data_IF_507948789684
#
_entry.id   IF_507948789684
#
_cell.length_a   1.000
_cell.length_b   1.000
_cell.length_c   1.000
_cell.angle_alpha   90.00
_cell.angle_beta   90.00
_cell.angle_gamma   90.00
#
_symmetry.space_group_name_H-M   'P 1'
#
loop_
_entity.id
_entity.type
_entity.pdbx_description
1 polymer ?
#
# COMPACT_ATOMS: atom_id res chain seq x y z
N UNK A 1 21.66 9.40 5.64
CA UNK A 1 19.83 9.67 5.68
C UNK A 1 19.40 9.57 6.63
N UNK A 2 19.34 8.11 7.56
CA UNK A 2 18.91 7.90 8.89
C UNK A 2 19.68 8.70 10.27
N UNK A 3 20.28 9.75 9.97
CA UNK A 3 20.71 10.21 10.85
C UNK A 3 20.26 11.62 10.95
N UNK A 4 20.08 12.31 9.73
CA UNK A 4 19.19 13.51 9.28
C UNK A 4 17.81 13.13 9.49
N UNK A 5 16.97 12.36 9.34
CA UNK A 5 15.65 12.02 9.69
C UNK A 5 16.13 11.95 11.42
N UNK A 6 16.88 11.07 12.15
CA UNK A 6 16.49 11.40 13.48
C UNK A 6 17.30 13.01 14.32
N UNK A 7 17.67 13.37 13.50
CA UNK A 7 17.66 14.62 14.09
C UNK A 7 16.09 16.20 14.15
N UNK A 8 15.49 15.61 12.85
CA UNK A 8 14.65 15.88 12.86
C UNK A 8 13.11 15.43 13.30
N UNK A 9 13.64 14.21 14.29
CA UNK A 9 12.55 13.37 15.13
C UNK A 9 11.95 14.59 16.40
N UNK A 10 10.74 14.35 16.68
CA UNK A 10 10.10 14.62 18.04
C UNK A 10 9.95 13.34 18.99
N UNK A 11 10.56 13.35 20.14
CA UNK A 11 10.69 12.02 20.69
C UNK A 11 9.14 11.39 21.44
N UNK A 12 8.68 12.83 21.40
CA UNK A 12 7.15 12.82 22.34
C UNK A 12 5.85 12.61 21.09
N UNK A 13 6.24 12.89 19.47
CA UNK A 13 5.55 12.84 18.76
C UNK A 13 5.90 12.04 17.61
N UNK A 14 4.84 11.45 16.35
CA UNK A 14 5.28 10.98 15.22
C UNK A 14 5.61 11.88 13.86
N UNK A 15 6.89 11.61 13.89
CA UNK A 15 7.34 12.57 12.79
C UNK A 15 7.16 11.91 11.38
N UNK A 16 6.30 12.48 10.90
CA UNK A 16 6.03 12.41 9.10
C UNK A 16 6.81 12.86 8.40
N UNK A 17 7.41 11.90 7.51
CA UNK A 17 8.68 12.29 6.25
C UNK A 17 7.63 12.00 4.91
N UNK A 18 7.69 13.05 4.33
CA UNK A 18 7.36 13.22 3.06
C UNK A 18 8.16 12.94 1.76
N UNK A 19 7.55 11.99 0.95
CA UNK A 19 8.43 11.68 0.18
C UNK A 19 8.19 11.55 -1.24
N UNK A 20 8.95 12.91 -2.21
CA UNK A 20 8.56 12.63 -3.58
C UNK A 20 9.85 12.23 -4.41
N UNK A 21 10.21 10.99 -4.33
CA UNK A 21 10.84 10.07 -4.79
C UNK A 21 9.97 9.11 -6.25
N UNK A 22 9.80 8.76 -7.56
CA UNK A 22 9.70 8.10 -8.37
C UNK A 22 9.97 7.21 -7.84
N UNK A 23 9.17 5.79 -8.71
CA UNK A 23 9.24 4.74 -8.18
C UNK A 23 11.18 4.08 -8.76
N UNK A 24 11.74 4.11 -7.94
CA UNK A 24 13.28 3.31 -7.89
C UNK A 24 13.82 2.96 -6.44
N UNK A 25 14.98 2.22 -6.65
CA UNK A 25 15.90 1.73 -5.48
C UNK A 25 16.19 3.02 -4.54
N UNK A 26 16.31 4.43 -4.98
CA UNK A 26 15.79 5.71 -3.83
C UNK A 26 15.03 5.03 -3.31
N UNK A 27 13.39 5.29 -3.64
CA UNK A 27 12.32 5.58 -2.90
C UNK A 27 12.11 4.19 -2.12
N UNK A 28 12.80 3.20 -2.17
CA UNK A 28 12.62 2.01 -1.48
C UNK A 28 13.40 2.08 -0.20
N UNK A 29 15.12 2.51 -0.39
CA UNK A 29 16.09 3.03 0.64
C UNK A 29 15.61 3.86 1.70
N UNK A 30 14.87 4.63 1.04
CA UNK A 30 14.06 5.97 1.78
C UNK A 30 13.07 5.58 2.66
N UNK A 31 12.64 4.47 2.03
CA UNK A 31 11.13 4.27 3.32
C UNK A 31 11.68 3.38 4.35
N UNK A 32 12.76 2.30 3.77
CA UNK A 32 13.62 2.08 5.05
C UNK A 32 13.62 2.62 6.10
N UNK A 33 14.88 3.35 5.66
CA UNK A 33 15.74 4.65 6.44
C UNK A 33 14.83 5.36 7.42
N UNK A 34 13.26 5.71 7.02
CA UNK A 34 12.69 6.46 7.37
C UNK A 34 12.10 5.82 8.58
N UNK A 35 11.42 4.50 8.18
CA UNK A 35 11.30 3.17 9.50
C UNK A 35 11.94 3.29 10.52
N UNK A 36 13.38 2.98 9.86
CA UNK A 36 14.43 2.72 10.88
C UNK A 36 14.94 3.67 11.63
N UNK A 37 14.47 4.70 11.47
CA UNK A 37 15.00 6.17 12.09
C UNK A 37 13.45 6.39 13.36
N UNK A 38 12.73 5.64 12.88
CA UNK A 38 11.93 5.56 13.87
C UNK A 38 10.63 7.40 13.43
N UNK A 39 10.61 7.30 11.98
CA UNK A 39 9.56 8.38 11.64
C UNK A 39 7.87 7.31 10.54
N UNK A 40 7.63 8.51 10.19
CA UNK A 40 6.36 7.58 9.43
C UNK A 40 6.47 8.39 8.11
N UNK A 41 6.53 7.40 6.77
CA UNK A 41 6.76 7.97 5.67
C UNK A 41 4.92 8.35 4.96
N UNK A 42 5.66 9.57 4.00
CA UNK A 42 4.26 10.18 3.67
C UNK A 42 4.38 10.05 1.66
N UNK A 43 4.24 9.38 1.10
CA UNK A 43 4.66 9.43 -0.55
C UNK A 43 3.55 10.26 -1.07
N UNK A 44 4.59 11.60 -1.70
CA UNK A 44 4.03 12.32 -2.10
C UNK A 44 3.81 12.17 -4.25
N UNK A 45 2.68 12.32 -4.72
CA UNK A 45 2.84 12.12 -5.80
C UNK A 45 4.11 13.25 -6.90
N UNK A 46 4.66 12.54 -7.19
CA UNK A 46 4.89 13.47 -8.93
C UNK A 46 3.79 13.67 -9.22
N UNK A 47 3.63 14.48 -10.86
CA UNK A 47 2.79 15.48 -11.06
C UNK A 47 1.05 15.58 -10.33
N UNK A 48 1.45 15.84 -8.68
CA UNK A 48 0.55 16.23 -8.10
C UNK A 48 1.12 17.78 -8.92
N UNK A 49 -0.45 18.52 -8.65
CA UNK A 49 -0.14 20.47 -8.63
C UNK A 49 0.75 20.87 -7.15
N UNK A 50 1.45 21.57 -7.41
CA UNK A 50 2.05 22.16 -6.44
C UNK A 50 1.24 22.63 -5.24
N UNK A 51 0.12 23.09 -5.32
CA UNK A 51 -0.94 23.00 -3.92
C UNK A 51 -0.82 22.14 -3.21
N UNK A 52 -1.36 20.95 -4.13
CA UNK A 52 -1.48 19.85 -3.28
C UNK A 52 -0.12 19.11 -2.74
N UNK A 53 0.71 19.45 -3.19
CA UNK A 53 1.92 19.09 -2.37
C UNK A 53 1.97 19.97 -0.93
N UNK A 54 1.92 21.37 -1.24
CA UNK A 54 1.84 22.35 -0.55
C UNK A 54 1.12 21.78 0.89
N UNK A 55 -0.31 21.69 0.38
CA UNK A 55 -1.00 21.10 1.51
C UNK A 55 -0.98 20.37 2.23
N UNK A 56 -0.73 19.12 1.80
CA UNK A 56 0.07 18.10 2.34
C UNK A 56 1.14 18.28 3.08
N UNK A 57 2.28 18.69 2.59
CA UNK A 57 3.53 19.24 3.40
C UNK A 57 3.10 20.04 4.98
N UNK A 58 2.17 20.91 4.84
CA UNK A 58 1.83 21.71 5.76
C UNK A 58 0.66 20.85 7.10
N UNK A 59 -0.61 20.10 6.70
CA UNK A 59 -0.94 19.12 7.11
C UNK A 59 -0.52 18.10 7.87
N UNK A 60 1.05 17.32 7.44
CA UNK A 60 1.43 16.40 7.83
C UNK A 60 2.63 17.47 9.19
N UNK A 61 2.81 18.74 9.14
CA UNK A 61 3.44 19.79 9.57
C UNK A 61 5.38 19.28 9.63
N UNK A 62 5.43 19.03 8.01
CA UNK A 62 6.50 18.63 7.89
C UNK A 62 7.65 19.61 8.12
N UNK A 63 9.26 19.06 8.88
CA UNK A 63 10.18 19.80 8.96
C UNK A 63 11.07 19.17 7.79
N UNK A 64 11.01 18.02 6.92
CA UNK A 64 12.26 17.42 6.50
C UNK A 64 11.14 16.73 5.11
N UNK A 65 11.64 16.87 3.81
CA UNK A 65 10.70 16.15 2.49
C UNK A 65 11.75 15.33 2.03
N UNK A 66 11.78 14.19 1.86
CA UNK A 66 12.97 13.46 0.49
C UNK A 66 12.47 13.52 -0.64
N UNK A 67 13.56 13.74 -1.61
CA UNK A 67 13.32 14.60 -2.92
C UNK A 67 14.48 13.57 -3.54
N UNK A 68 14.06 13.57 -5.12
CA UNK A 68 15.54 13.04 -5.91
C UNK A 68 15.95 14.64 -6.38
N UNK A 69 17.36 15.24 -7.01
CA UNK A 69 17.58 16.24 -7.54
C UNK A 69 16.57 16.54 -8.14
N UNK A 70 16.05 15.96 -9.45
CA UNK A 70 15.65 16.21 -10.10
C UNK A 70 14.00 16.87 -10.16
N UNK A 71 13.01 16.40 -9.02
CA UNK A 71 12.12 16.70 -8.37
C UNK A 71 12.09 18.01 -7.24
N UNK A 72 13.71 18.21 -6.85
CA UNK A 72 14.01 19.14 -5.51
C UNK A 72 13.21 20.45 -5.97
N UNK A 73 12.64 20.97 -7.55
CA UNK A 73 11.83 22.30 -7.93
C UNK A 73 10.84 22.23 -7.33
N UNK A 74 9.85 20.93 -7.02
CA UNK A 74 8.58 20.82 -7.08
C UNK A 74 8.61 21.12 -5.55
N UNK A 75 8.70 21.33 -4.62
CA UNK A 75 9.03 21.40 -2.84
C UNK A 75 8.40 22.96 -3.25
N UNK A 76 7.71 23.35 -2.57
CA UNK A 76 7.30 24.36 -2.35
C UNK A 76 8.08 25.82 -1.42
N UNK A 77 8.46 26.22 -2.04
CA UNK A 77 9.67 27.41 -0.94
C UNK A 77 8.88 27.86 0.49
N UNK A 78 8.08 28.26 0.08
CA UNK A 78 6.94 28.87 1.33
C UNK A 78 6.29 27.72 2.16
N UNK A 79 6.97 26.84 2.54
CA UNK A 79 6.40 25.60 3.34
C UNK A 79 7.71 25.65 4.37
N UNK A 80 8.92 26.42 4.45
CA UNK A 80 10.00 26.43 4.89
C UNK A 80 10.38 24.71 5.40
N UNK A 81 10.55 24.00 4.63
CA UNK A 81 10.53 22.52 4.68
C UNK A 81 11.93 22.03 4.06
N UNK A 82 12.97 21.47 5.20
CA UNK A 82 14.34 21.00 4.68
C UNK A 82 14.38 20.28 3.49
N UNK A 83 14.55 20.37 2.08
CA UNK A 83 14.45 19.10 0.88
C UNK A 83 15.53 18.52 1.01
N UNK A 84 16.11 17.12 1.42
CA UNK A 84 17.37 16.31 1.23
C UNK A 84 17.19 15.51 -0.19
N UNK A 85 18.15 15.77 -0.59
CA UNK A 85 18.45 15.03 -1.73
C UNK A 85 19.19 13.39 -2.00
N UNK A 86 18.30 12.55 -2.55
CA UNK A 86 18.77 11.14 -1.87
C UNK A 86 19.53 10.68 -2.85
N UNK A 87 19.45 11.38 -3.72
CA UNK A 87 20.51 11.14 -5.25
C UNK A 87 21.85 11.35 -5.43
N UNK A 88 22.10 12.77 -4.79
CA UNK A 88 22.95 13.23 -4.70
C UNK A 88 24.06 12.95 -3.61
N UNK A 89 23.71 12.68 -2.43
CA UNK A 89 24.85 12.40 -1.34
C UNK A 89 25.53 10.98 -1.57
N UNK A 90 26.74 10.98 -1.50
CA UNK A 90 27.47 9.90 -1.51
C UNK A 90 27.55 9.64 -0.38
N UNK A 91 26.50 8.22 0.33
CA UNK A 91 26.52 7.55 1.31
C UNK A 91 28.25 6.74 1.78
N UNK A 92 28.63 6.60 1.28
CA UNK A 92 29.61 6.53 1.38
C UNK A 92 30.78 6.11 2.45
N UNK A 93 30.31 7.26 3.52
CA UNK A 93 31.08 7.64 4.28
C UNK A 93 30.29 7.60 6.05
N UNK A 94 30.80 6.34 6.18
CA UNK A 94 30.55 6.79 8.47
C UNK A 94 29.53 6.76 8.52
N UNK A 95 29.26 4.97 8.78
CA UNK A 95 29.13 4.65 10.02
C UNK A 95 27.86 3.28 10.14
N UNK A 96 28.56 2.28 10.09
CA UNK A 96 27.66 1.00 10.38
C UNK A 96 26.76 1.36 12.33
N UNK A 97 26.78 2.45 12.03
CA UNK A 97 26.00 2.35 13.47
C UNK A 97 24.60 1.52 13.26
N UNK A 98 23.77 0.39 14.55
CA UNK A 98 22.47 0.25 14.13
C UNK A 98 22.16 1.20 14.29
N UNK A 99 21.04 1.43 14.20
CA UNK A 99 19.92 2.65 14.62
C UNK A 99 19.72 2.43 15.91
N UNK A 100 20.32 3.61 16.93
CA UNK A 100 19.69 3.60 18.42
C UNK A 100 18.43 3.94 18.55
N UNK A 101 17.40 3.65 17.59
CA UNK A 101 16.33 4.34 17.80
C UNK A 101 15.10 2.98 17.96
N UNK A 102 14.83 2.85 19.49
CA UNK A 102 13.39 1.93 19.75
C UNK A 102 11.97 2.47 19.06
N UNK A 103 12.52 1.69 17.94
CA UNK A 103 10.78 2.08 17.46
C UNK A 103 9.61 1.49 18.05
N UNK A 104 8.60 2.45 18.37
CA UNK A 104 7.59 1.93 19.27
C UNK A 104 6.57 1.48 17.87
N UNK A 105 5.76 -0.07 18.35
CA UNK A 105 4.96 -0.14 17.28
C UNK A 105 3.42 0.43 17.22
N UNK A 106 3.45 0.74 18.20
CA UNK A 106 1.82 1.82 18.21
C UNK A 106 1.82 3.22 17.25
N UNK A 107 3.41 3.54 17.09
CA UNK A 107 3.85 4.67 16.37
C UNK A 107 3.17 4.36 14.77
N UNK A 108 2.90 5.67 14.13
CA UNK A 108 2.50 5.83 12.42
C UNK A 108 3.83 5.27 11.97
N UNK A 109 3.75 3.90 10.81
CA UNK A 109 4.20 3.80 10.01
C UNK A 109 4.52 4.33 8.68
N UNK A 110 3.35 4.70 8.02
CA UNK A 110 2.74 5.52 7.18
C UNK A 110 1.37 6.06 6.94
N UNK A 111 1.61 7.62 6.46
CA UNK A 111 0.08 7.90 6.15
C UNK A 111 0.54 8.12 4.60
N UNK A 112 -1.00 8.07 3.91
CA UNK A 112 -1.29 8.11 2.53
C UNK A 112 -2.68 9.29 2.56
N UNK A 113 -2.58 9.85 1.78
CA UNK A 113 -3.65 11.04 1.11
C UNK A 113 -4.17 10.03 0.28
N UNK A 114 -5.55 9.57 0.47
CA UNK A 114 -7.24 9.44 -0.21
C UNK A 114 -8.00 10.76 -0.68
N UNK A 115 -8.52 10.43 -2.09
CA UNK A 115 -9.70 11.61 -2.33
C UNK A 115 -10.77 11.60 -1.03
N UNK A 116 -10.95 12.73 -0.09
CA UNK A 116 -11.94 12.33 0.75
C UNK A 116 -12.99 12.94 -0.16
N UNK A 117 -14.29 12.25 0.57
CA UNK A 117 -15.67 12.65 -0.06
C UNK A 117 -15.85 14.34 0.17
N UNK A 118 -15.64 15.10 0.57
CA UNK A 118 -15.67 16.79 0.74
C UNK A 118 -14.61 17.24 -0.26
N UNK A 119 -13.99 16.72 -0.99
CA UNK A 119 -13.15 17.63 -1.86
C UNK A 119 -11.47 17.50 -1.40
N UNK A 120 -11.19 17.79 -0.27
CA UNK A 120 -9.87 18.17 0.47
C UNK A 120 -9.80 16.61 0.71
N UNK A 121 -8.16 16.47 0.44
CA UNK A 121 -7.65 15.10 0.52
C UNK A 121 -7.49 14.98 1.88
N UNK A 122 -7.58 13.13 2.70
CA UNK A 122 -7.48 12.91 3.83
C UNK A 122 -6.65 12.38 4.36
N UNK A 123 -6.00 12.37 4.87
CA UNK A 123 -4.59 11.84 5.35
C UNK A 123 -4.85 10.55 6.46
N UNK A 124 -4.44 9.05 6.02
CA UNK A 124 -5.17 8.02 6.71
C UNK A 124 -3.36 7.75 7.41
N UNK A 125 -3.40 7.85 8.47
CA UNK A 125 -2.81 7.41 9.35
C UNK A 125 -2.44 5.41 10.18
N UNK A 126 -1.29 4.92 9.73
CA UNK A 126 -1.06 3.59 9.90
C UNK A 126 0.01 3.15 10.71
N UNK A 127 -0.76 2.75 11.71
CA UNK A 127 1.01 2.11 13.19
C UNK A 127 1.54 0.76 12.32
N UNK A 128 2.83 1.04 12.58
CA UNK A 128 3.73 -0.36 12.25
C UNK A 128 3.02 -1.65 12.94
N UNK A 129 2.33 -1.44 14.14
CA UNK A 129 1.44 -2.64 14.53
C UNK A 129 0.19 -3.25 13.68
N UNK A 130 -0.39 -2.02 13.03
CA UNK A 130 -1.44 -2.40 11.86
C UNK A 130 -1.10 -3.46 10.67
N UNK A 131 0.11 -2.48 10.02
CA UNK A 131 0.78 -2.90 8.78
C UNK A 131 1.37 -4.16 9.21
N UNK A 132 2.38 -4.31 10.32
CA UNK A 132 2.84 -5.76 10.33
C UNK A 132 2.07 -7.01 10.65
N UNK A 133 0.76 -6.79 11.10
CA UNK A 133 0.04 -7.57 11.59
C UNK A 133 -0.83 -8.01 10.13
N UNK A 134 -1.10 -6.55 9.46
CA UNK A 134 -2.08 -7.27 7.78
C UNK A 134 -0.68 -7.72 7.10
N UNK A 135 0.46 -7.75 7.03
CA UNK A 135 1.30 -8.48 6.56
C UNK A 135 1.23 -10.00 7.06
N UNK A 136 1.43 -10.38 8.38
CA UNK A 136 1.53 -11.85 8.71
C UNK A 136 0.03 -12.20 8.10
N UNK A 137 -0.84 -11.60 8.20
CA UNK A 137 -2.39 -12.28 8.01
C UNK A 137 -2.20 -12.59 6.43
N UNK A 138 -1.43 -12.02 5.52
CA UNK A 138 -1.58 -12.27 4.15
C UNK A 138 -0.76 -13.64 3.80
N UNK A 139 0.59 -13.84 4.58
CA UNK A 139 1.39 -14.79 4.99
C UNK A 139 0.61 -16.09 4.94
N UNK A 140 0.13 -16.13 5.92
CA UNK A 140 -0.99 -17.65 6.17
C UNK A 140 -1.67 -18.47 4.88
N UNK A 141 -2.07 -17.17 3.86
CA UNK A 141 -2.76 -17.19 2.97
C UNK A 141 -2.22 -17.22 1.39
N UNK A 142 -1.19 -16.51 1.63
CA UNK A 142 -0.53 -15.91 0.00
C UNK A 142 0.33 -17.15 -0.34
N UNK A 143 0.60 -18.31 -1.50
CA UNK A 143 1.31 -18.83 -1.79
C UNK A 143 3.08 -18.00 -1.88
N UNK A 144 4.25 -18.98 -2.04
CA UNK A 144 5.37 -18.36 -1.94
C UNK A 144 5.65 -18.30 -3.51
N UNK A 145 6.50 -17.14 -3.76
CA UNK A 145 6.96 -16.84 -5.11
C UNK A 145 8.33 -16.50 -4.71
N UNK A 146 9.40 -16.33 -5.69
CA UNK A 146 10.40 -15.74 -5.46
C UNK A 146 10.64 -13.92 -6.05
N UNK A 147 9.75 -13.10 -6.95
CA UNK A 147 10.27 -11.99 -7.78
C UNK A 147 8.57 -11.73 -7.99
N UNK A 148 8.15 -10.61 -7.06
CA UNK A 148 7.12 -10.03 -6.83
C UNK A 148 7.64 -8.23 -7.79
N UNK A 149 6.43 -8.33 -8.90
CA UNK A 149 6.62 -6.40 -9.16
C UNK A 149 5.98 -5.78 -8.54
N UNK A 150 6.82 -4.89 -8.47
CA UNK A 150 5.95 -3.54 -7.40
C UNK A 150 5.34 -2.77 -8.80
N UNK A 151 4.19 -2.34 -8.87
CA UNK A 151 2.78 -2.26 -9.85
C UNK A 151 2.27 -0.77 -9.33
N UNK A 152 1.56 -0.59 -8.21
CA UNK A 152 1.20 0.22 -7.71
C UNK A 152 1.99 1.44 -7.73
N UNK A 153 0.99 2.76 -7.59
CA UNK A 153 1.86 3.70 -7.42
C UNK A 153 2.06 3.95 -5.84
N UNK A 154 3.02 4.80 -5.55
CA UNK A 154 3.83 4.64 -4.02
C UNK A 154 2.24 5.78 -3.36
N UNK A 155 1.63 5.92 -4.05
CA UNK A 155 0.71 7.01 -2.98
C UNK A 155 -0.59 5.67 -2.88
N UNK A 156 -0.68 5.00 -3.14
CA UNK A 156 -1.10 3.88 -2.62
C UNK A 156 -0.93 3.04 -1.52
N UNK A 157 -1.81 2.64 -0.75
CA UNK A 157 -1.37 1.61 0.21
C UNK A 157 -0.93 0.09 -0.33
N UNK A 158 -1.48 -0.29 -0.93
CA UNK A 158 -1.60 -1.23 -2.33
C UNK A 158 0.61 -1.39 -2.29
N UNK A 159 0.96 -0.31 -2.76
CA UNK A 159 2.80 -0.39 -2.91
C UNK A 159 3.43 -0.63 -1.95
N UNK A 160 2.52 -0.25 -0.15
CA UNK A 160 3.16 -0.99 1.06
C UNK A 160 3.42 -2.48 1.02
N UNK A 161 1.78 -2.96 0.91
CA UNK A 161 2.28 -4.24 0.52
C UNK A 161 3.15 -5.10 -0.58
N UNK A 162 3.38 -4.42 -1.87
CA UNK A 162 4.00 -4.48 -3.04
C UNK A 162 5.76 -4.39 -2.36
N UNK A 163 6.22 -4.22 -1.63
CA UNK A 163 7.27 -3.26 -1.30
C UNK A 163 7.78 -4.14 0.02
N UNK A 164 6.74 -4.07 0.80
CA UNK A 164 7.62 -4.98 2.33
C UNK A 164 7.02 -6.29 2.49
N UNK A 165 5.78 -6.86 1.42
CA UNK A 165 5.71 -8.77 1.42
C UNK A 165 6.87 -9.59 1.40
N UNK A 166 7.30 -8.82 -0.04
CA UNK A 166 8.06 -9.67 -0.67
C UNK A 166 10.04 -9.27 0.38
N UNK A 167 9.78 -8.24 1.19
CA UNK A 167 10.95 -7.75 1.64
C UNK A 167 10.87 -8.83 2.88
N UNK A 168 10.05 -8.93 3.97
CA UNK A 168 9.54 -9.89 4.95
C UNK A 168 9.82 -11.21 4.29
N UNK A 169 9.30 -11.61 2.89
CA UNK A 169 9.97 -13.45 2.68
C UNK A 169 10.97 -13.27 2.03
N UNK A 170 11.98 -12.41 2.19
CA UNK A 170 13.13 -12.39 1.39
C UNK A 170 13.15 -12.44 0.10
N UNK A 171 12.26 -12.51 -0.57
CA UNK A 171 12.20 -12.39 -1.85
C UNK A 171 12.46 -11.29 -2.36
N UNK A 172 12.74 -11.37 -4.15
CA UNK A 172 12.75 -10.03 -4.61
C UNK A 172 12.17 -9.48 -4.85
N UNK A 173 12.33 -8.06 -4.92
CA UNK A 173 11.46 -6.71 -5.26
C UNK A 173 12.12 -6.77 -6.92
N UNK A 174 10.75 -6.51 -7.58
CA UNK A 174 10.76 -6.35 -9.26
C UNK A 174 10.77 -4.78 -9.06
N UNK A 175 11.58 -3.75 -9.27
CA UNK A 175 11.06 -2.16 -9.53
C UNK A 175 11.51 -1.84 -11.68
N UNK A 176 10.52 -1.18 -12.30
CA UNK A 176 10.98 -0.61 -12.92
C UNK A 176 10.52 0.94 -13.34
N UNK A 177 10.57 1.46 -14.10
CA UNK A 177 9.93 2.76 -14.40
C UNK A 177 8.59 3.00 -15.03
N UNK A 178 7.60 3.34 -14.11
CA UNK A 178 6.17 3.12 -14.49
C UNK A 178 5.92 3.28 -16.68
N UNK A 179 6.77 4.49 -17.34
CA UNK A 179 7.04 3.93 -19.05
C UNK A 179 6.92 2.78 -18.99
N UNK A 180 8.46 2.27 -19.02
CA UNK A 180 8.93 0.76 -19.24
C UNK A 180 7.92 -0.33 -19.21
N UNK A 181 7.01 -0.51 -17.75
CA UNK A 181 6.24 -0.47 -17.35
C UNK A 181 4.56 -1.23 -18.09
N UNK A 182 4.00 0.47 -18.61
CA UNK A 182 2.68 0.38 -18.83
C UNK A 182 3.16 -0.17 -20.53
N UNK A 183 4.53 0.16 -21.31
CA UNK A 183 4.40 -0.12 -22.74
C UNK A 183 4.25 -1.43 -23.05
N UNK A 184 5.42 -2.32 -22.39
CA UNK A 184 5.41 -4.19 -22.54
C UNK A 184 5.30 -5.05 -21.15
N UNK A 185 4.36 -4.57 -20.25
CA UNK A 185 4.13 -5.59 -19.25
C UNK A 185 4.43 -7.00 -18.95
N UNK A 186 3.96 -7.72 -20.27
CA UNK A 186 4.38 -9.17 -20.34
C UNK A 186 5.52 -8.92 -20.52
N UNK A 187 5.82 -8.06 -21.12
CA UNK A 187 7.33 -8.46 -21.85
C UNK A 187 8.50 -8.16 -20.67
N UNK A 188 7.90 -6.92 -19.63
CA UNK A 188 8.67 -6.54 -18.48
C UNK A 188 8.60 -8.30 -17.65
N UNK A 189 8.16 -8.52 -17.40
CA UNK A 189 7.58 -9.95 -16.26
C UNK A 189 8.46 -11.14 -17.01
N UNK A 190 8.22 -11.22 -18.27
CA UNK A 190 9.50 -12.29 -19.06
C UNK A 190 10.53 -11.95 -18.76
N UNK A 191 11.08 -10.83 -18.89
CA UNK A 191 12.59 -10.30 -19.32
C UNK A 191 12.99 -10.65 -17.58
N UNK A 192 12.16 -10.01 -16.77
CA UNK A 192 12.84 -9.78 -15.17
C UNK A 192 12.11 -11.00 -14.45
N UNK A 193 11.88 -12.23 -15.02
CA UNK A 193 11.24 -13.67 -14.56
C UNK A 193 10.44 -13.44 -13.39
N UNK A 194 9.24 -12.52 -13.44
CA UNK A 194 8.67 -12.14 -12.38
C UNK A 194 7.08 -13.58 -12.11
N UNK A 195 7.13 -13.76 -10.90
CA UNK A 195 6.36 -15.14 -10.67
C UNK A 195 5.43 -14.71 -9.70
N UNK A 196 5.08 -12.99 -9.18
CA UNK A 196 4.37 -12.77 -8.48
C UNK A 196 3.78 -11.02 -9.10
N UNK A 197 2.56 -10.98 -9.03
CA UNK A 197 2.34 -9.55 -9.71
C UNK A 197 0.68 -9.13 -8.72
N UNK A 198 0.83 -7.57 -8.36
CA UNK A 198 -0.72 -7.31 -8.41
C UNK A 198 -1.85 -6.26 -9.06
N UNK A 199 -2.18 -6.70 -9.93
CA UNK A 199 -3.20 -5.75 -10.97
C UNK A 199 -4.12 -6.62 -11.41
N UNK A 200 -4.60 -5.86 -12.49
CA UNK A 200 -5.85 -6.55 -13.70
C UNK A 200 -5.22 -6.37 -14.85
N UNK A 201 -3.89 -5.78 -15.44
CA UNK A 201 -3.55 -5.24 -16.98
C UNK A 201 -3.49 -6.58 -17.58
N UNK A 202 -3.14 -7.86 -16.97
CA UNK A 202 -2.91 -8.90 -18.10
C UNK A 202 -3.82 -9.85 -18.53
N UNK A 203 -3.78 -9.56 -19.82
CA UNK A 203 -5.20 -10.59 -20.41
C UNK A 203 -4.86 -12.19 -20.84
N UNK A 204 -3.61 -12.70 -20.74
CA UNK A 204 -3.03 -14.21 -21.17
C UNK A 204 -1.83 -14.94 -20.55
N UNK A 205 -2.58 -15.75 -19.69
CA UNK A 205 -1.66 -16.52 -18.49
C UNK A 205 -0.33 -16.74 -19.39
N UNK A 206 -0.40 -17.25 -21.34
CA UNK A 206 0.52 -17.69 -21.78
C UNK A 206 1.58 -16.65 -22.38
N UNK A 207 1.10 -15.60 -22.25
CA UNK A 207 1.96 -14.05 -22.36
C UNK A 207 3.44 -14.07 -21.03
N UNK A 208 2.87 -14.26 -20.11
CA UNK A 208 3.37 -14.52 -18.41
C UNK A 208 3.95 -15.66 -18.03
N UNK A 209 4.47 -16.59 -19.18
CA UNK A 209 4.55 -18.54 -18.32
C UNK A 209 4.85 -18.00 -16.91
N UNK A 210 6.07 -17.67 -16.73
CA UNK A 210 6.56 -17.54 -14.78
C UNK A 210 5.95 -17.14 -13.95
N UNK A 211 4.31 -16.56 -14.23
CA UNK A 211 3.43 -15.92 -13.49
C UNK A 211 2.79 -17.31 -12.44
N UNK A 212 2.75 -17.19 -11.61
CA UNK A 212 2.25 -18.55 -10.59
C UNK A 212 1.19 -17.32 -9.47
N UNK A 213 1.70 -16.28 -9.25
CA UNK A 213 0.17 -15.61 -7.82
C UNK A 213 0.32 -14.19 -9.24
N UNK A 214 -1.08 -14.30 -9.68
CA UNK A 214 -1.71 -13.45 -10.21
C UNK A 214 -3.05 -12.40 -8.32
N UNK A 215 -2.38 -11.26 -8.22
CA UNK A 215 -3.08 -10.44 -6.93
C UNK A 215 -4.38 -9.15 -7.40
N UNK A 216 -4.90 -9.63 -6.89
CA UNK A 216 -6.47 -8.34 -7.55
C UNK A 216 -6.88 -7.15 -5.98
N UNK A 217 -6.35 -5.52 -6.29
CA UNK A 217 -7.04 -4.90 -5.45
C UNK A 217 -7.26 -3.67 -6.14
N UNK A 218 -8.39 -2.93 -6.18
CA UNK A 218 -8.64 -1.44 -5.70
C UNK A 218 -9.31 -1.12 -7.09
N UNK A 219 -9.93 -2.16 -7.93
CA UNK A 219 -10.99 -2.21 -8.95
C UNK A 219 -12.00 -4.00 -9.03
N UNK A 220 -13.20 -2.94 -9.37
CA UNK A 220 -13.81 -4.45 -9.21
C UNK A 220 -13.46 -5.47 -10.21
N UNK A 221 -13.19 -6.96 -9.72
CA UNK A 221 -12.86 -7.57 -11.00
C UNK A 221 -13.50 -7.74 -12.38
N UNK A 222 -12.64 -7.91 -13.53
CA UNK A 222 -13.06 -8.32 -14.63
C UNK A 222 -13.27 -9.86 -14.78
N UNK A 223 -14.78 -10.15 -15.57
CA UNK A 223 -15.02 -11.93 -15.97
C UNK A 223 -13.91 -12.66 -16.66
N UNK A 224 -13.47 -11.27 -17.80
CA UNK A 224 -12.52 -12.15 -18.75
C UNK A 224 -11.48 -12.20 -18.17
N UNK A 225 -10.53 -11.91 -16.65
CA UNK A 225 -9.69 -12.14 -15.72
C UNK A 225 -9.78 -13.04 -14.82
N UNK A 226 -11.23 -13.59 -14.29
CA UNK A 226 -11.41 -14.65 -13.66
C UNK A 226 -11.80 -15.66 -14.10
N UNK A 227 -12.04 -15.97 -15.97
CA UNK A 227 -12.13 -16.92 -16.75
C UNK A 227 -10.47 -17.09 -17.03
N UNK A 228 -9.46 -16.13 -17.30
CA UNK A 228 -8.39 -16.51 -17.90
C UNK A 228 -7.15 -16.89 -16.40
N UNK A 229 -7.20 -16.60 -15.48
CA UNK A 229 -6.28 -16.76 -14.24
C UNK A 229 -6.97 -17.59 -13.01
N UNK A 230 -8.24 -17.61 -12.96
CA UNK A 230 -8.93 -18.54 -12.00
C UNK A 230 -8.79 -20.11 -12.37
N UNK A 231 -9.05 -20.90 -11.21
CA UNK A 231 -8.95 -22.31 -11.19
C UNK A 231 -9.97 -23.18 -11.78
N UNK A 232 -9.62 -23.89 -12.31
CA UNK A 232 -10.49 -25.09 -13.40
C UNK A 232 -10.28 -26.60 -13.19
N UNK A 233 -10.97 -27.18 -14.03
CA UNK A 233 -10.53 -28.40 -13.50
C UNK A 233 -9.13 -28.67 -14.65
N UNK A 234 -9.16 -28.10 -15.58
CA UNK A 234 -8.21 -27.73 -16.30
C UNK A 234 -6.84 -27.83 -15.69
N UNK A 235 -6.46 -26.36 -15.39
CA UNK A 235 -5.63 -25.87 -14.59
C UNK A 235 -5.30 -24.98 -13.37
N UNK A 236 -4.77 -25.27 -12.59
CA UNK A 236 -4.86 -24.38 -11.07
C UNK A 236 -5.08 -22.88 -11.29
N UNK A 237 -5.85 -22.41 -10.08
CA UNK A 237 -5.66 -21.24 -9.82
C UNK A 237 -4.66 -20.19 -9.94
N UNK A 238 -4.36 -19.22 -10.84
CA UNK A 238 -3.36 -18.16 -10.43
C UNK A 238 -3.95 -16.96 -9.57
N UNK A 239 -5.37 -17.03 -9.27
CA UNK A 239 -6.08 -15.54 -8.94
C UNK A 239 -6.13 -15.41 -7.66
N UNK A 240 -5.78 -14.73 -6.98
CA UNK A 240 -6.39 -14.38 -5.43
C UNK A 240 -6.76 -12.93 -5.42
N UNK A 241 -8.17 -12.52 -5.30
CA UNK A 241 -8.87 -11.79 -4.89
C UNK A 241 -8.94 -11.24 -3.38
N UNK A 242 -8.45 -9.85 -3.33
CA UNK A 242 -8.51 -9.13 -2.13
C UNK A 242 -8.98 -7.77 -2.40
N UNK A 243 -10.00 -7.74 -1.20
CA UNK A 243 -10.38 -6.32 -0.78
C UNK A 243 -10.47 -5.44 0.18
N UNK A 244 -9.71 -4.17 0.62
CA UNK A 244 -9.84 -3.48 1.37
C UNK A 244 -9.96 -1.76 1.69
N UNK A 245 -10.45 -1.04 2.23
CA UNK A 245 -9.76 0.09 1.99
C UNK A 245 -8.77 0.19 2.86
N UNK A 246 -8.35 1.88 2.61
CA UNK A 246 -6.65 2.22 3.33
C UNK A 246 -6.81 2.07 4.61
N UNK A 247 -8.10 2.48 5.38
CA UNK A 247 -8.27 2.92 6.76
C UNK A 247 -8.20 1.40 7.23
N UNK A 248 -8.76 0.57 7.04
CA UNK A 248 -8.63 -1.52 7.21
C UNK A 248 -7.08 -1.85 7.03
N UNK A 249 -6.00 -1.18 6.69
CA UNK A 249 -4.91 -1.20 6.29
C UNK A 249 -4.75 -2.51 5.13
N UNK A 250 -4.67 -2.04 3.78
CA UNK A 250 -4.34 -2.42 2.42
C UNK A 250 -5.82 -3.35 2.30
N UNK A 251 -5.71 -4.89 2.87
CA UNK A 251 -6.69 -5.24 2.47
C UNK A 251 -7.13 -5.91 3.88
N UNK A 252 -8.76 -5.94 3.69
CA UNK A 252 -9.41 -6.96 5.06
C UNK A 252 -10.32 -8.28 4.81
N UNK A 253 -10.45 -8.26 3.27
CA UNK A 253 -10.72 -9.69 3.05
C UNK A 253 -10.33 -10.16 2.00
N UNK A 254 -10.07 -11.65 1.35
CA UNK A 254 -9.32 -12.31 0.81
C UNK A 254 -10.05 -13.75 0.27
N UNK A 255 -9.91 -13.67 -1.43
CA UNK A 255 -10.48 -14.87 -1.98
C UNK A 255 -9.20 -15.79 -1.78
N UNK A 256 -8.60 -17.12 -1.39
CA UNK A 256 -7.75 -17.69 -1.85
C UNK A 256 -8.00 -19.03 -3.89
N UNK A 257 -7.00 -18.49 -4.28
CA UNK A 257 -7.36 -19.85 -5.62
C UNK A 257 -8.64 -19.77 -5.90
N UNK A 258 -8.83 -18.53 -6.51
CA UNK A 258 -10.42 -18.20 -6.69
C UNK A 258 -10.72 -18.99 -8.17
N UNK A 259 -11.64 -19.64 -8.34
CA UNK A 259 -12.15 -20.64 -9.33
C UNK A 259 -12.38 -19.60 -10.38
N UNK A 260 -12.43 -19.92 -11.69
CA UNK A 260 -12.90 -19.37 -13.27
C UNK A 260 -14.21 -19.36 -13.21
N UNK A 261 -15.42 -19.47 -12.20
CA UNK A 261 -17.10 -19.56 -11.92
C UNK A 261 -17.26 -18.39 -11.16
N UNK A 262 -16.19 -17.70 -10.63
CA UNK A 262 -16.56 -16.86 -9.38
C UNK A 262 -16.87 -15.84 -10.03
N UNK A 263 -18.34 -15.35 -8.97
CA UNK A 263 -18.37 -13.45 -9.47
C UNK A 263 -17.60 -12.84 -9.35
N UNK A 264 -17.46 -11.45 -10.30
CA UNK A 264 -17.05 -10.62 -9.88
C UNK A 264 -16.85 -9.73 -8.08
N UNK A 265 -18.18 -9.35 -8.08
CA UNK A 265 -18.35 -9.19 -6.71
C UNK A 265 -18.13 -10.05 -5.31
N UNK A 266 -17.00 -11.01 -5.64
CA UNK A 266 -16.95 -12.01 -4.35
C UNK A 266 -15.53 -11.39 -4.08
N UNK A 267 -15.60 -10.81 -2.81
CA UNK A 267 -14.20 -10.09 -2.31
C UNK A 267 -14.24 -10.97 -1.08
N UNK A 268 -14.45 -12.52 -1.06
CA UNK A 268 -13.40 -13.46 -0.16
C UNK A 268 -14.03 -13.31 1.52
N UNK A 269 -13.47 -13.58 2.24
CA UNK A 269 -13.08 -14.05 3.79
C UNK A 269 -12.52 -12.75 4.66
N UNK A 270 -13.27 -12.57 5.82
CA UNK A 270 -11.89 -11.44 6.33
C UNK A 270 -10.67 -12.36 6.70
N UNK A 271 -10.04 -11.29 6.74
CA UNK A 271 -8.14 -12.30 6.80
C UNK A 271 -8.60 -11.90 8.43
N UNK A 272 -7.34 -12.62 9.03
CA UNK A 272 -7.40 -13.02 10.66
C UNK A 272 -7.41 -11.90 11.74
N UNK A 273 -7.17 -10.37 11.09
CA UNK A 273 -6.61 -9.84 11.76
C UNK A 273 -7.83 -8.94 11.71
N UNK A 274 -8.97 -9.22 11.06
CA UNK A 274 -9.86 -8.14 11.01
C UNK A 274 -11.02 -9.01 10.84
N UNK A 275 -12.34 -8.00 11.22
CA UNK A 275 -13.68 -8.74 11.78
C UNK A 275 -14.07 -7.92 10.53
N UNK A 276 -15.42 -8.83 10.38
CA UNK A 276 -16.34 -8.00 8.99
C UNK A 276 -17.75 -8.36 8.77
N UNK A 277 -18.27 -7.37 9.21
CA UNK A 277 -20.01 -7.61 9.36
C UNK A 277 -20.60 -6.75 8.25
N UNK A 278 -22.03 -7.03 7.57
CA UNK A 278 -22.94 -6.58 6.90
C UNK A 278 -24.15 -5.94 7.59
N UNK A 279 -24.18 -4.73 8.05
CA UNK A 279 -24.92 -4.22 8.72
C UNK A 279 -26.11 -3.07 7.69
N UNK A 280 -27.37 -3.07 8.43
CA UNK A 280 -28.45 -2.09 7.80
C UNK A 280 -27.76 -0.79 7.48
N UNK A 281 -28.06 0.01 6.22
CA UNK A 281 -27.27 1.33 5.81
C UNK A 281 -28.11 2.11 6.75
N UNK A 282 -27.96 3.32 7.31
CA UNK A 282 -28.12 4.30 7.91
C UNK A 282 -29.16 4.88 7.20
N UNK A 283 -30.70 5.30 7.49
CA UNK A 283 -31.21 6.40 7.03
C UNK A 283 -31.32 7.32 6.63
N UNK A 284 -30.77 8.08 8.24
CA UNK A 284 -30.06 8.93 8.74
C UNK A 284 -29.23 9.28 9.17
N UNK A 285 -28.45 10.42 9.18
CA UNK A 285 -27.14 10.99 9.96
C UNK A 285 -27.37 10.93 11.22
N UNK A 286 -28.43 11.08 12.12
CA UNK A 286 -29.09 10.83 13.50
C UNK A 286 -28.84 9.77 13.88
N UNK A 287 -28.93 8.50 12.89
CA UNK A 287 -29.11 7.05 13.59
C UNK A 287 -28.09 6.34 14.17
N UNK A 288 -26.86 7.07 14.14
CA UNK A 288 -25.50 7.05 14.49
C UNK A 288 -25.09 6.27 15.96
N UNK A 289 -25.69 5.84 16.38
CA UNK A 289 -25.81 5.21 18.19
C UNK A 289 -25.81 3.46 17.99
N UNK A 290 -26.33 2.76 17.20
CA UNK A 290 -26.68 2.01 17.17
C UNK A 290 -26.72 0.86 15.91
N UNK A 291 -25.95 0.18 15.36
CA UNK A 291 -26.00 -0.54 13.93
C UNK A 291 -26.64 -1.95 14.09
N UNK A 292 -27.63 -1.91 13.32
CA UNK A 292 -28.24 -3.35 13.28
C UNK A 292 -27.26 -4.58 11.93
N UNK A 293 -26.89 -5.64 12.82
CA UNK A 293 -26.31 -6.80 11.63
C UNK A 293 -27.41 -7.77 10.80
N UNK A 294 -27.07 -7.81 9.58
CA UNK A 294 -27.76 -8.05 8.88
C UNK A 294 -27.71 -9.71 8.97
N UNK A 295 -28.92 -10.33 8.59
CA UNK A 295 -28.36 -12.18 8.08
C UNK A 295 -28.37 -12.28 7.17
N UNK A 296 -27.27 -13.05 7.19
CA UNK A 296 -26.42 -14.49 5.77
C UNK A 296 -27.53 -14.13 4.22
N UNK A 297 -26.63 -13.71 3.44
CA UNK A 297 -27.62 -13.22 2.15
C UNK A 297 -28.12 -12.07 1.98
N UNK A 298 -28.57 -11.54 3.45
CA UNK A 298 -28.98 -9.87 2.44
C UNK A 298 -27.77 -8.81 2.14
N UNK A 299 -28.45 -8.23 1.32
CA UNK A 299 -27.45 -7.00 1.22
C UNK A 299 -27.43 -5.53 1.76
N UNK A 300 -26.44 -5.72 2.41
CA UNK A 300 -26.28 -4.22 3.07
C UNK A 300 -24.80 -3.04 3.42
N UNK A 301 -24.56 -2.86 3.63
CA UNK A 301 -23.13 -2.15 4.08
C UNK A 301 -22.07 -2.75 4.84
N UNK A 302 -20.70 -3.07 4.51
CA UNK A 302 -20.22 -3.41 4.97
C UNK A 302 -18.83 -3.15 5.72
N UNK A 303 -18.99 -3.59 7.21
CA UNK A 303 -18.20 -2.46 8.21
C UNK A 303 -17.11 -3.31 8.72
N UNK A 304 -15.69 -2.89 8.21
CA UNK A 304 -14.86 -3.64 9.22
C UNK A 304 -13.98 -3.01 10.00
N UNK A 305 -13.45 -3.91 10.96
CA UNK A 305 -12.79 -3.67 12.65
C UNK A 305 -11.80 -4.45 12.78
N UNK A 306 -10.56 -3.85 13.19
CA UNK A 306 -9.36 -4.85 13.38
C UNK A 306 -9.52 -4.68 15.17
N UNK A 307 -8.41 -5.63 15.42
CA UNK A 307 -7.91 -5.48 17.26
C UNK A 307 -6.78 -4.70 17.16
N UNK A 308 -7.19 -3.44 17.97
CA UNK A 308 -6.74 -2.33 18.58
C UNK A 308 -6.38 -0.85 17.86
N UNK A 309 -7.19 0.22 17.82
CA UNK A 309 -7.20 1.24 17.42
C UNK A 309 -7.60 1.46 16.26
N UNK A 310 -8.13 1.02 15.33
CA UNK A 310 -8.72 1.40 13.91
C UNK A 310 -10.24 1.23 13.85
N UNK A 311 -10.70 2.31 14.09
CA UNK A 311 -12.14 2.72 14.42
C UNK A 311 -13.17 1.97 12.79
N UNK A 312 -14.33 1.65 13.35
CA UNK A 312 -15.51 0.85 12.56
C UNK A 312 -15.54 1.46 11.76
N UNK A 313 -15.65 1.50 10.49
CA UNK A 313 -15.94 2.40 8.94
C UNK A 313 -16.67 1.64 8.43
N UNK A 314 -17.82 2.07 8.35
CA UNK A 314 -18.93 2.05 7.72
C UNK A 314 -18.82 2.20 6.31
N UNK A 315 -18.86 1.57 4.89
CA UNK A 315 -18.36 1.79 3.76
C UNK A 315 -19.90 1.69 2.60
N UNK A 316 -20.01 3.05 3.16
CA UNK A 316 -21.62 3.31 1.67
C UNK A 316 -21.32 3.01 0.51
#
# INVERSE_FOLDING_TARGET
>A
MEALIAESRDIETDTVIPVLIPQSPHLYISLLAILKAGGAFCPLNADAPPERVKFILKDVSAKVVLVTRELAHRVPPACNVKAIQVDTQNFESEHKREPSCKVDPERLAYVMYTSGSTGTPKGVGLTHSAATQALLAHDRHIPQFRRFLQFAAPTFDVSVFEIFFPLFRGSTLISISREEMLDDLPGVMRRMDVDAFAGSLLKKREAVPKLKLLLTIGEMLKMPVIQEFGGSNTHESLLWAMYGPTEATIHCTLQTSLPSGSSPGSIGVPLDTVSCFIIKPAESADDSQEFTLLPQGEPGELAAGANLDAMVLALQ
#
